data_IF_325703953292
#
_entry.id   IF_325703953292
#
_cell.length_a   1.000
_cell.length_b   1.000
_cell.length_c   1.000
_cell.angle_alpha   90.00
_cell.angle_beta   90.00
_cell.angle_gamma   90.00
#
_symmetry.space_group_name_H-M   'P 1'
#
loop_
_entity.id
_entity.type
_entity.pdbx_description
1 polymer ?
#
# COMPACT_ATOMS: atom_id res chain seq x y z
N UNK A 1 27.32 15.22 -10.42
CA UNK A 1 26.02 15.60 -11.11
C UNK A 1 25.62 17.09 -10.19
N UNK A 2 25.19 17.83 -11.47
CA UNK A 2 24.22 18.93 -10.76
C UNK A 2 22.95 18.55 -11.33
N UNK A 3 22.13 19.67 -10.25
CA UNK A 3 20.95 19.37 -9.98
C UNK A 3 20.06 19.03 -11.05
N UNK A 4 20.20 19.83 -12.22
CA UNK A 4 19.29 19.69 -13.66
C UNK A 4 19.55 18.66 -14.09
N UNK A 5 20.77 17.68 -14.03
CA UNK A 5 21.07 16.72 -14.51
C UNK A 5 20.51 15.50 -13.98
N UNK A 6 20.36 15.48 -12.49
CA UNK A 6 19.70 14.67 -11.71
C UNK A 6 18.21 14.65 -12.18
N UNK A 7 17.34 15.89 -12.42
CA UNK A 7 15.99 15.73 -13.12
C UNK A 7 15.90 15.13 -14.30
N UNK A 8 16.60 15.41 -15.23
CA UNK A 8 16.78 14.54 -16.47
C UNK A 8 16.85 12.92 -16.33
N UNK A 9 17.13 12.33 -15.06
CA UNK A 9 17.46 11.17 -15.42
C UNK A 9 15.93 10.46 -14.88
N UNK A 10 15.09 11.43 -13.88
CA UNK A 10 14.34 10.59 -13.12
C UNK A 10 13.33 9.81 -13.90
N UNK A 11 12.57 10.36 -15.74
CA UNK A 11 12.15 9.76 -16.09
C UNK A 11 12.86 8.29 -16.53
N UNK A 12 14.09 8.26 -16.77
CA UNK A 12 14.74 7.19 -17.32
C UNK A 12 14.86 6.05 -16.31
N UNK A 13 14.86 6.70 -14.87
CA UNK A 13 14.71 6.01 -13.86
C UNK A 13 13.36 5.00 -13.43
N UNK A 14 12.10 6.33 -13.77
CA UNK A 14 11.53 5.90 -13.71
C UNK A 14 10.64 4.90 -14.89
N UNK A 15 10.95 5.00 -16.18
CA UNK A 15 10.90 3.81 -17.15
C UNK A 15 11.93 2.37 -17.31
N UNK A 16 12.92 2.75 -16.16
CA UNK A 16 13.55 1.47 -16.23
C UNK A 16 13.16 0.31 -14.68
N UNK A 17 12.25 1.07 -13.70
CA UNK A 17 11.94 0.38 -12.66
C UNK A 17 10.40 0.22 -13.36
N UNK A 18 9.69 0.48 -14.24
CA UNK A 18 8.96 -0.17 -14.94
C UNK A 18 8.73 -0.96 -16.01
N UNK A 19 10.23 -1.25 -16.65
CA UNK A 19 10.56 -1.85 -17.17
C UNK A 19 10.84 -3.44 -16.51
N UNK A 20 11.69 -3.44 -15.00
CA UNK A 20 11.77 -4.24 -14.38
C UNK A 20 10.66 -5.27 -13.44
N UNK A 21 9.69 -4.18 -13.13
CA UNK A 21 8.14 -4.75 -12.66
C UNK A 21 7.88 -5.78 -13.58
N UNK A 22 7.44 -5.07 -15.10
CA UNK A 22 6.88 -5.87 -15.87
C UNK A 22 7.52 -7.45 -15.89
N UNK A 23 9.36 -7.36 -16.21
CA UNK A 23 10.12 -8.60 -16.39
C UNK A 23 9.75 -9.49 -14.71
N UNK A 24 9.03 -8.97 -13.86
CA UNK A 24 8.63 -9.51 -12.50
C UNK A 24 9.95 -9.37 -11.22
N UNK A 25 11.01 -9.00 -11.83
CA UNK A 25 11.88 -8.08 -10.91
C UNK A 25 11.54 -7.32 -9.88
N UNK A 26 10.76 -7.86 -8.92
CA UNK A 26 10.35 -6.70 -8.82
C UNK A 26 10.79 -5.99 -7.06
N UNK A 27 12.49 -6.70 -6.91
CA UNK A 27 13.16 -5.81 -5.88
C UNK A 27 13.80 -5.07 -6.77
N UNK A 28 14.18 -5.12 -7.46
CA UNK A 28 14.94 -4.24 -8.51
C UNK A 28 14.20 -3.53 -9.05
N UNK A 29 13.38 -3.34 -9.60
CA UNK A 29 12.06 -2.44 -9.66
C UNK A 29 12.09 -1.17 -8.19
N UNK A 30 12.00 -1.94 -7.15
CA UNK A 30 11.48 -0.96 -6.01
C UNK A 30 12.84 -0.39 -5.84
N UNK A 31 13.93 -1.09 -5.71
CA UNK A 31 15.20 -0.46 -5.62
C UNK A 31 15.79 1.16 -6.76
N UNK A 32 15.32 0.62 -8.33
CA UNK A 32 15.15 1.79 -8.94
C UNK A 32 14.15 3.28 -8.69
N UNK A 33 12.91 2.78 -8.06
CA UNK A 33 12.04 3.84 -7.36
C UNK A 33 12.04 4.29 -6.39
N UNK A 34 12.88 3.60 -5.22
CA UNK A 34 13.32 4.43 -4.17
C UNK A 34 14.51 5.00 -4.61
N UNK A 35 15.38 4.92 -5.11
CA UNK A 35 16.54 5.64 -5.96
C UNK A 35 16.26 6.93 -6.75
N UNK A 36 15.18 6.86 -7.50
CA UNK A 36 14.48 8.08 -8.03
C UNK A 36 13.71 9.22 -6.84
N UNK A 37 13.10 8.68 -5.86
CA UNK A 37 12.70 9.22 -4.95
C UNK A 37 13.20 9.83 -3.95
N UNK A 38 14.14 9.40 -3.54
CA UNK A 38 15.81 9.54 -2.66
C UNK A 38 16.00 10.76 -3.44
N UNK A 39 16.36 10.92 -4.70
CA UNK A 39 17.38 11.94 -5.73
C UNK A 39 16.21 13.36 -5.73
N UNK A 40 14.78 12.73 -6.26
CA UNK A 40 13.66 13.79 -6.02
C UNK A 40 13.91 14.30 -4.45
N UNK A 41 13.43 13.92 -3.63
CA UNK A 41 13.46 14.30 -2.04
C UNK A 41 14.50 15.23 -1.59
N UNK A 42 15.71 14.62 -1.99
CA UNK A 42 17.19 15.57 -1.89
C UNK A 42 17.00 17.14 -2.66
N UNK A 43 16.33 16.71 -3.95
CA UNK A 43 16.54 18.45 -4.27
C UNK A 43 15.17 19.42 -4.02
N UNK A 44 13.52 18.68 -3.47
CA UNK A 44 12.84 19.25 -2.72
C UNK A 44 13.16 19.96 -1.36
N UNK A 45 14.19 19.36 -0.58
CA UNK A 45 14.65 19.68 0.68
C UNK A 45 15.28 21.01 0.48
N UNK A 46 15.67 21.28 -0.46
CA UNK A 46 16.06 22.92 -0.76
C UNK A 46 15.51 24.06 -1.32
N UNK A 47 14.66 23.19 -1.40
CA UNK A 47 13.20 24.31 -1.69
C UNK A 47 12.26 24.15 -1.17
N UNK A 48 11.37 25.67 -0.77
CA UNK A 48 10.47 26.01 0.35
C UNK A 48 8.70 25.09 -0.08
N UNK A 49 8.64 24.67 1.07
CA UNK A 49 7.21 24.00 0.86
C UNK A 49 6.26 24.86 0.24
N UNK A 50 6.07 24.57 -0.59
CA UNK A 50 4.27 25.20 -1.21
C UNK A 50 5.07 26.18 -2.49
N UNK A 51 6.50 26.13 -2.92
CA UNK A 51 6.67 26.78 -4.13
C UNK A 51 6.42 25.97 -5.16
N UNK A 52 6.29 26.51 -6.37
CA UNK A 52 6.20 26.39 -7.82
C UNK A 52 7.29 24.94 -8.02
N UNK A 53 8.39 25.25 -7.53
CA UNK A 53 9.43 24.24 -8.04
C UNK A 53 9.47 22.71 -6.65
N UNK A 54 9.02 23.11 -5.74
CA UNK A 54 8.62 21.92 -4.40
C UNK A 54 7.58 21.56 -5.04
N UNK A 55 6.37 21.84 -5.72
CA UNK A 55 5.33 21.22 -5.77
C UNK A 55 5.94 20.43 -7.44
N UNK A 56 6.39 20.92 -7.81
CA UNK A 56 6.80 20.01 -9.16
C UNK A 56 7.50 18.98 -8.73
N UNK A 57 8.32 19.30 -8.07
CA UNK A 57 9.17 17.60 -7.72
C UNK A 57 8.43 16.99 -6.65
N UNK A 58 7.32 17.37 -6.27
CA UNK A 58 6.45 16.63 -5.17
C UNK A 58 5.48 15.64 -6.45
N UNK A 59 5.04 16.44 -7.36
CA UNK A 59 4.44 15.90 -8.29
C UNK A 59 5.09 14.49 -9.00
N UNK A 60 6.66 14.81 -9.39
CA UNK A 60 7.73 13.95 -9.79
C UNK A 60 7.76 13.01 -8.93
N UNK A 61 7.60 12.85 -7.60
CA UNK A 61 7.62 11.84 -6.24
C UNK A 61 6.72 11.34 -6.46
N UNK A 62 5.49 11.56 -6.79
CA UNK A 62 3.86 11.10 -6.92
C UNK A 62 4.24 9.51 -7.30
N UNK A 63 4.42 9.43 -8.79
CA UNK A 63 4.26 7.91 -9.99
C UNK A 63 5.40 7.48 -9.03
N UNK A 64 6.67 7.55 -8.77
CA UNK A 64 7.58 6.50 -8.39
C UNK A 64 7.32 6.09 -7.27
N UNK A 65 6.33 6.72 -6.61
CA UNK A 65 6.07 6.23 -4.86
C UNK A 65 5.09 5.64 -4.71
N UNK A 66 4.02 5.76 -5.83
CA UNK A 66 2.93 4.91 -5.83
C UNK A 66 3.37 3.56 -6.28
N UNK A 67 4.69 3.40 -7.38
CA UNK A 67 5.33 2.08 -8.02
C UNK A 67 5.75 1.36 -6.85
N UNK A 68 6.74 2.57 -6.46
CA UNK A 68 7.43 1.84 -4.88
C UNK A 68 6.22 0.71 -3.97
N UNK A 69 5.73 1.64 -3.78
CA UNK A 69 4.15 1.05 -2.88
C UNK A 69 3.72 0.13 -3.48
N UNK A 70 3.61 -0.34 -5.18
CA UNK A 70 3.05 -1.44 -5.32
C UNK A 70 4.13 -2.80 -5.26
N UNK A 71 5.06 -2.14 -5.23
CA UNK A 71 6.24 -3.18 -5.07
C UNK A 71 6.31 -3.68 -3.52
N UNK A 72 5.98 -2.97 -3.03
CA UNK A 72 5.78 -3.44 -1.06
C UNK A 72 4.83 -3.89 -0.73
N UNK A 73 3.35 -4.00 -1.26
CA UNK A 73 2.22 -4.57 -1.71
C UNK A 73 2.64 -6.21 -1.85
N UNK A 74 3.63 -6.12 -3.24
CA UNK A 74 3.79 -7.63 -3.77
C UNK A 74 4.98 -8.19 -2.28
N UNK A 75 5.45 -7.33 -2.00
CA UNK A 75 6.29 -8.55 -0.62
C UNK A 75 5.56 -8.22 0.52
N UNK A 76 4.46 -8.20 1.07
CA UNK A 76 3.61 -7.96 2.10
C UNK A 76 3.49 -6.81 2.55
N UNK A 77 4.69 -6.03 2.63
CA UNK A 77 5.18 -4.92 3.60
C UNK A 77 4.17 -3.96 3.65
N UNK A 78 3.00 -4.42 4.03
CA UNK A 78 1.94 -3.41 3.95
C UNK A 78 1.89 -2.10 5.07
N UNK A 79 2.73 -2.29 5.99
CA UNK A 79 2.30 -0.93 7.17
C UNK A 79 2.96 0.34 6.58
N UNK A 80 4.33 -0.17 6.07
CA UNK A 80 4.85 0.76 4.59
C UNK A 80 3.90 1.19 3.84
N UNK A 81 3.48 0.75 3.14
CA UNK A 81 2.30 1.29 1.97
C UNK A 81 1.47 2.24 2.70
N UNK A 82 0.64 1.46 3.72
CA UNK A 82 -0.69 2.95 4.53
C UNK A 82 0.10 3.89 4.84
N UNK A 83 1.51 3.40 5.94
CA UNK A 83 2.28 5.05 5.84
C UNK A 83 2.50 5.91 4.68
N UNK A 84 3.21 5.74 3.19
CA UNK A 84 3.24 6.31 2.29
C UNK A 84 2.20 6.85 1.59
N UNK A 85 0.82 5.93 1.40
CA UNK A 85 -0.38 6.33 0.75
C UNK A 85 -0.97 6.89 1.76
N UNK A 86 -1.09 7.17 3.02
CA UNK A 86 -1.68 8.16 3.97
C UNK A 86 -0.76 9.30 3.82
N UNK A 87 0.36 9.66 3.98
CA UNK A 87 1.47 10.95 3.62
C UNK A 87 1.10 11.40 2.50
N UNK A 88 1.05 10.75 1.43
CA UNK A 88 0.23 11.20 -0.25
C UNK A 88 -1.18 11.51 -0.23
N UNK A 89 -2.29 11.04 0.54
CA UNK A 89 -3.68 11.33 0.91
C UNK A 89 -3.93 12.45 1.53
N UNK A 90 -2.99 12.93 2.39
CA UNK A 90 -3.12 14.21 3.42
C UNK A 90 -2.80 15.43 2.59
N UNK A 91 -2.24 15.39 0.98
CA UNK A 91 -1.96 15.99 -0.13
C UNK A 91 -2.51 15.85 -1.19
N UNK A 92 -3.16 14.59 -1.45
CA UNK A 92 -4.16 14.55 -2.65
C UNK A 92 -4.83 13.44 -2.36
N UNK A 93 -6.00 14.32 -1.78
CA UNK A 93 -6.79 13.25 -0.92
C UNK A 93 -7.74 12.45 -1.94
N UNK A 94 -7.92 12.76 -3.58
CA UNK A 94 -8.56 12.16 -4.56
C UNK A 94 -7.67 11.10 -5.64
N UNK A 95 -6.64 10.85 -5.06
CA UNK A 95 -5.54 10.00 -5.60
C UNK A 95 -5.89 8.71 -5.86
N UNK A 96 -6.60 8.30 -6.34
CA UNK A 96 -7.54 7.14 -6.69
C UNK A 96 -6.77 5.69 -6.78
N UNK A 97 -5.04 5.80 -6.96
CA UNK A 97 -4.39 4.88 -6.73
C UNK A 97 -3.09 5.14 -5.93
N UNK A 98 -3.65 6.09 -5.05
CA UNK A 98 -3.05 5.71 -3.53
C UNK A 98 -3.99 5.36 -2.59
N UNK A 99 -5.16 5.50 -2.53
CA UNK A 99 -6.50 5.01 -2.31
C UNK A 99 -6.76 3.54 -2.08
N UNK A 100 -6.36 3.15 -3.22
CA UNK A 100 -6.84 1.60 -3.84
C UNK A 100 -5.34 0.45 -3.17
N UNK A 101 -3.96 1.14 -3.02
CA UNK A 101 -2.86 0.49 -2.93
C UNK A 101 -3.26 0.69 -1.22
N UNK A 102 -3.34 1.98 -0.66
CA UNK A 102 -4.05 1.85 1.34
C UNK A 102 -4.73 0.80 1.78
N UNK A 103 -6.50 0.70 0.66
CA UNK A 103 -7.28 -0.08 1.15
C UNK A 103 -6.66 -1.62 0.99
N UNK A 104 -6.32 -1.39 0.07
CA UNK A 104 -5.52 -3.33 0.04
C UNK A 104 -4.56 -3.61 0.80
N UNK A 105 -3.66 -2.64 1.32
CA UNK A 105 -2.99 -2.86 2.58
C UNK A 105 -3.57 -2.88 4.02
N UNK A 106 -4.49 -2.15 3.93
CA UNK A 106 -5.63 -2.26 5.39
C UNK A 106 -6.21 -4.02 5.25
N UNK A 107 -6.94 -3.89 3.82
CA UNK A 107 -7.21 -5.84 4.23
C UNK A 107 -6.32 -6.50 3.98
N UNK A 108 -5.44 -6.45 4.00
CA UNK A 108 -4.36 -7.28 4.19
C UNK A 108 -3.99 -7.77 5.72
N UNK A 109 -3.97 -6.47 6.22
CA UNK A 109 -3.97 -6.27 7.84
C UNK A 109 -4.92 -6.36 8.79
N UNK A 110 -6.12 -6.58 8.65
CA UNK A 110 -7.19 -7.02 8.88
C UNK A 110 -8.38 -5.51 9.47
N UNK A 111 -7.34 -4.47 9.01
CA UNK A 111 -8.04 -3.31 9.04
C UNK A 111 -9.43 -2.68 8.54
N UNK A 112 -10.57 -3.83 8.36
CA UNK A 112 -11.85 -3.21 7.55
C UNK A 112 -12.38 -2.50 7.47
N UNK A 113 -12.73 -1.82 8.07
CA UNK A 113 -13.52 -0.68 8.46
C UNK A 113 -12.30 0.38 7.49
N UNK A 114 -10.80 0.69 7.56
CA UNK A 114 -10.36 1.31 6.88
C UNK A 114 -10.46 0.84 4.88
N UNK A 115 -10.26 -0.16 4.97
CA UNK A 115 -9.99 -0.68 3.71
C UNK A 115 -11.67 -0.58 2.99
N UNK A 116 -12.45 -0.50 3.68
CA UNK A 116 -13.89 -0.42 3.15
C UNK A 116 -14.00 1.06 2.78
N UNK A 117 -13.97 2.17 3.94
CA UNK A 117 -13.14 3.62 3.37
C UNK A 117 -12.87 4.07 2.20
N UNK A 118 -11.39 3.24 1.97
CA UNK A 118 -10.69 3.74 1.25
C UNK A 118 -11.76 3.12 -0.17
N UNK A 119 -11.96 1.78 -0.52
CA UNK A 119 -12.39 1.50 -1.62
C UNK A 119 -13.64 1.83 -1.54
N UNK A 120 -14.72 2.31 -0.98
CA UNK A 120 -15.64 3.45 -1.58
C UNK A 120 -15.41 4.49 -2.15
N UNK A 121 -14.35 5.22 -1.27
CA UNK A 121 -14.18 6.72 -1.82
C UNK A 121 -13.15 5.88 -3.25
N UNK A 122 -12.57 5.35 -3.78
CA UNK A 122 -12.30 4.86 -5.33
C UNK A 122 -13.44 4.38 -6.27
N UNK A 123 -14.60 4.18 -5.36
CA UNK A 123 -15.65 3.96 -6.23
C UNK A 123 -16.57 5.21 -6.79
N UNK A 124 -16.13 6.11 -5.93
CA UNK A 124 -16.76 7.43 -6.15
C UNK A 124 -15.84 8.34 -6.80
N UNK A 125 -14.86 8.46 -6.85
CA UNK A 125 -14.04 8.93 -8.26
C UNK A 125 -13.82 7.61 -9.25
N UNK A 126 -13.54 6.98 -9.23
CA UNK A 126 -13.58 5.42 -10.30
C UNK A 126 -14.52 4.45 -10.79
N UNK A 127 -15.86 4.57 -10.70
CA UNK A 127 -16.61 3.55 -10.75
C UNK A 127 -16.19 2.10 -11.61
N UNK A 128 -14.73 2.58 -12.53
CA UNK A 128 -14.85 1.36 -13.56
C UNK A 128 -14.16 0.63 -12.73
N UNK A 129 -13.58 0.48 -11.35
CA UNK A 129 -12.72 -0.29 -10.57
C UNK A 129 -14.09 -0.64 -9.45
N UNK A 130 -14.80 -1.07 -9.91
CA UNK A 130 -16.16 -1.78 -9.14
C UNK A 130 -15.61 -3.39 -9.50
N UNK A 131 -15.57 -3.92 -10.43
CA UNK A 131 -15.41 -5.20 -10.64
C UNK A 131 -13.65 -5.49 -10.00
N UNK A 132 -13.01 -4.92 -9.46
CA UNK A 132 -11.73 -4.91 -9.20
C UNK A 132 -12.00 -4.82 -7.43
N UNK A 133 -12.43 -4.00 -7.00
CA UNK A 133 -12.73 -3.83 -5.66
C UNK A 133 -13.75 -4.85 -5.12
N UNK A 134 -14.55 -5.62 -5.63
CA UNK A 134 -15.54 -6.16 -5.47
C UNK A 134 -14.86 -7.94 -5.15
N UNK A 135 -13.75 -8.19 -6.06
CA UNK A 135 -13.18 -9.19 -5.67
C UNK A 135 -12.13 -8.90 -4.85
N UNK A 136 -11.67 -7.94 -4.20
CA UNK A 136 -10.74 -7.72 -3.35
C UNK A 136 -11.40 -7.51 -2.07
N UNK A 137 -13.03 -7.11 -1.77
CA UNK A 137 -13.76 -7.21 -0.92
C UNK A 137 -13.87 -8.54 -0.20
N UNK A 138 -14.03 -9.32 -1.56
CA UNK A 138 -14.71 -11.22 -0.85
C UNK A 138 -13.85 -11.97 -0.78
N UNK A 139 -12.32 -11.53 -0.96
CA UNK A 139 -11.22 -11.79 -0.55
C UNK A 139 -10.97 -11.38 1.23
N UNK A 140 -11.43 -10.02 1.54
CA UNK A 140 -11.13 -10.11 2.87
C UNK A 140 -12.40 -10.52 3.23
N UNK A 141 -13.58 -10.62 3.21
CA UNK A 141 -14.39 -11.08 3.90
C UNK A 141 -14.28 -12.68 3.85
N UNK A 142 -14.37 -13.51 3.02
CA UNK A 142 -13.71 -14.63 2.88
C UNK A 142 -12.43 -15.28 4.39
N UNK A 143 -11.36 -14.34 4.34
CA UNK A 143 -10.45 -14.47 5.48
C UNK A 143 -11.07 -14.27 6.53
N UNK A 144 -12.01 -12.98 6.80
CA UNK A 144 -12.61 -13.02 8.46
C UNK A 144 -13.83 -14.09 8.58
N UNK A 145 -14.32 -14.70 7.97
CA UNK A 145 -15.40 -15.66 8.16
C UNK A 145 -14.58 -17.02 8.48
N UNK A 146 -13.02 -17.29 7.57
CA UNK A 146 -12.45 -18.68 8.01
C UNK A 146 -11.59 -18.42 9.65
N UNK A 147 -11.40 -17.22 10.30
CA UNK A 147 -10.85 -16.80 11.51
C UNK A 147 -12.01 -17.05 12.76
N UNK A 148 -13.40 -16.27 11.93
CA UNK A 148 -14.66 -16.42 12.75
C UNK A 148 -14.77 -17.72 13.14
N UNK A 149 -14.46 -19.00 12.03
CA UNK A 149 -15.10 -20.18 12.41
C UNK A 149 -13.86 -21.10 13.07
N UNK A 150 -12.75 -20.45 12.90
CA UNK A 150 -11.37 -21.06 13.83
C UNK A 150 -11.47 -20.79 15.14
N UNK A 151 -11.73 -19.55 15.66
CA UNK A 151 -12.12 -19.18 16.61
C UNK A 151 -13.25 -19.68 17.23
N UNK A 152 -14.31 -19.91 16.90
CA UNK A 152 -15.47 -20.67 17.26
C UNK A 152 -15.40 -21.61 17.65
N UNK A 153 -14.40 -22.98 16.58
CA UNK A 153 -14.47 -24.01 16.67
C UNK A 153 -13.15 -24.08 18.11
N UNK A 154 -12.30 -23.10 18.27
CA UNK A 154 -11.63 -23.19 19.62
C UNK A 154 -11.86 -23.56 20.91
N UNK A 155 -12.77 -22.40 21.03
CA UNK A 155 -14.09 -22.00 22.42
C UNK A 155 -14.67 -23.40 22.44
N UNK A 156 -15.71 -23.76 20.87
CA UNK A 156 -16.04 -25.20 21.54
C UNK A 156 -15.52 -26.42 22.16
N UNK A 157 -14.10 -26.31 21.83
CA UNK A 157 -13.02 -27.09 21.99
C UNK A 157 -12.62 -26.86 24.11
N UNK A 158 -12.39 -25.78 24.22
CA UNK A 158 -11.87 -25.16 25.32
C UNK A 158 -13.25 -25.57 26.53
N UNK A 159 -14.35 -25.84 25.81
CA UNK A 159 -15.34 -25.67 27.24
C UNK A 159 -16.05 -27.02 27.07
N UNK A 160 -15.23 -27.74 25.88
CA UNK A 160 -15.73 -29.53 26.01
C UNK A 160 -15.03 -30.58 26.95
N UNK A 161 -13.53 -29.92 27.24
CA UNK A 161 -13.10 -30.73 28.29
C UNK A 161 -13.69 -31.27 29.64
N UNK A 162 -13.86 -32.62 29.96
CA UNK A 162 -14.19 -32.98 31.05
C UNK A 162 -13.27 -31.89 32.08
N UNK A 163 -13.46 -32.06 33.46
CA UNK A 163 -13.10 -31.88 34.36
C UNK A 163 -12.08 -32.67 35.18
N UNK A 164 -10.79 -32.13 34.96
CA UNK A 164 -9.81 -33.35 35.58
C UNK A 164 -10.36 -33.72 36.83
N UNK A 165 -10.87 -34.79 37.01
CA UNK A 165 -11.47 -35.45 38.32
C UNK A 165 -9.94 -35.80 39.37
N UNK A 166 -9.78 -34.88 40.10
CA UNK A 166 -8.69 -34.81 41.24
C UNK A 166 -8.81 -36.60 42.08
N UNK A 167 -7.57 -37.17 41.46
CA UNK A 167 -7.55 -38.48 42.40
C UNK A 167 -7.17 -37.95 43.58
N UNK A 168 -8.05 -37.74 44.97
CA UNK A 168 -8.25 -37.81 46.10
C UNK A 168 -7.35 -39.37 46.34
N UNK A 169 -5.93 -39.54 46.33
CA UNK A 169 -5.41 -41.23 47.48
C UNK A 169 -4.89 -40.43 48.38
#
# INVERSE_FOLDING_TARGET
>A
MNDKEKLDLVPQIHEEGNMLYKQGQINEAMEKYYNGIACLKNLQMKEHPGDGTWLKLDHMITPLLLNYCQCKLLQGQYYEVIDHCSSLLFKYEDNVKALYKRAKAHAAVWNEREARADFAKVLELDPSLEQSIAKELRVMEDKIRAKDKEEKNRYKGLFSAPPATAMTG
#
